data_IF_160807187291
#
_entry.id   IF_160807187291
#
_cell.length_a   1.000
_cell.length_b   1.000
_cell.length_c   1.000
_cell.angle_alpha   90.00
_cell.angle_beta   90.00
_cell.angle_gamma   90.00
#
_symmetry.space_group_name_H-M   'P 1'
#
loop_
_entity.id
_entity.type
_entity.pdbx_description
1 polymer ?
#
# COMPACT_ATOMS: atom_id res chain seq x y z
N UNK A 1 21.28 47.39 -84.33
CA UNK A 1 20.91 47.05 -85.11
C UNK A 1 19.97 45.86 -84.71
N UNK A 2 19.08 46.26 -85.71
CA UNK A 2 17.95 44.49 -85.88
C UNK A 2 17.99 43.21 -85.10
N UNK A 3 17.43 42.91 -84.50
CA UNK A 3 15.58 43.05 -83.93
C UNK A 3 15.29 42.89 -82.80
N UNK A 4 13.70 42.55 -82.83
CA UNK A 4 12.78 42.43 -81.84
C UNK A 4 12.31 41.11 -81.50
N UNK A 5 11.53 40.61 -80.27
CA UNK A 5 10.80 39.63 -80.38
C UNK A 5 11.12 38.43 -78.72
N UNK A 6 10.43 38.49 -77.92
CA UNK A 6 8.84 38.72 -77.64
C UNK A 6 8.21 38.50 -76.72
N UNK A 7 7.84 39.27 -75.62
CA UNK A 7 7.16 38.92 -74.54
C UNK A 7 5.82 37.69 -74.36
N UNK A 8 6.22 36.69 -73.38
CA UNK A 8 5.18 36.12 -72.79
C UNK A 8 3.92 36.80 -71.91
N UNK A 9 2.87 37.20 -72.27
CA UNK A 9 1.91 36.53 -71.65
C UNK A 9 1.57 36.05 -70.19
N UNK A 10 0.96 36.29 -68.68
CA UNK A 10 1.37 35.90 -67.96
C UNK A 10 0.46 34.15 -67.60
N UNK A 11 0.94 33.51 -66.83
CA UNK A 11 -0.29 33.11 -65.76
C UNK A 11 0.08 32.71 -64.57
N UNK A 12 -1.07 33.31 -63.61
CA UNK A 12 -0.80 32.76 -61.98
C UNK A 12 -0.77 31.48 -61.77
N UNK A 13 0.27 30.83 -61.00
CA UNK A 13 -0.26 29.39 -60.74
C UNK A 13 -0.36 29.57 -59.26
N UNK A 14 -1.53 28.63 -59.13
CA UNK A 14 -2.59 28.24 -58.01
C UNK A 14 -1.65 27.21 -57.65
N UNK A 15 -1.28 27.71 -56.56
CA UNK A 15 -0.75 26.69 -55.60
C UNK A 15 -2.02 25.53 -54.72
N UNK A 16 -2.15 24.46 -55.46
CA UNK A 16 -3.29 23.33 -54.61
C UNK A 16 -2.80 22.87 -53.59
N UNK A 17 -2.91 22.82 -52.41
CA UNK A 17 -2.22 22.66 -51.36
C UNK A 17 -3.26 21.33 -51.46
N UNK A 18 -2.30 20.16 -51.38
CA UNK A 18 -3.11 18.55 -51.66
C UNK A 18 -3.12 18.18 -50.05
N UNK A 19 -4.44 18.49 -49.65
CA UNK A 19 -4.72 17.89 -47.98
C UNK A 19 -4.41 16.18 -48.44
N UNK A 20 -3.50 15.96 -47.63
CA UNK A 20 -3.30 14.62 -47.33
C UNK A 20 -4.42 14.50 -46.03
N UNK A 21 -5.39 13.48 -46.08
CA UNK A 21 -6.12 13.23 -45.30
C UNK A 21 -5.49 12.46 -44.41
N UNK A 22 -4.98 12.66 -43.41
CA UNK A 22 -4.83 11.73 -42.32
C UNK A 22 -5.84 11.67 -41.48
N UNK A 23 -5.86 10.04 -42.60
CA UNK A 23 -7.07 9.16 -41.60
C UNK A 23 -6.13 8.15 -40.48
N UNK A 24 -6.65 8.77 -39.60
CA UNK A 24 -6.49 8.05 -38.24
C UNK A 24 -6.78 6.96 -38.50
N UNK A 25 -6.25 5.87 -39.04
CA UNK A 25 -6.64 4.66 -38.70
C UNK A 25 -6.25 4.56 -37.29
N UNK A 26 -7.45 5.06 -36.22
CA UNK A 26 -7.66 4.40 -35.06
C UNK A 26 -7.61 2.45 -35.53
N UNK A 27 -6.25 2.08 -35.21
CA UNK A 27 -6.48 0.86 -34.74
C UNK A 27 -6.68 0.36 -33.67
N UNK A 28 -8.53 0.45 -33.44
CA UNK A 28 -8.79 -0.58 -32.33
C UNK A 28 -7.93 -1.91 -33.17
N UNK A 29 -7.13 -2.04 -32.52
CA UNK A 29 -6.77 -3.67 -31.63
C UNK A 29 -7.69 -3.89 -31.12
N UNK A 30 -8.84 -4.70 -31.70
CA UNK A 30 -9.10 -6.04 -30.23
C UNK A 30 -8.39 -6.79 -30.07
N UNK A 31 -7.77 -6.29 -29.32
CA UNK A 31 -6.39 -7.05 -28.53
C UNK A 31 -7.85 -7.34 -27.71
N UNK A 32 -8.19 -8.81 -27.94
CA UNK A 32 -8.56 -9.69 -27.19
C UNK A 32 -7.46 -10.16 -26.16
N UNK A 33 -6.84 -9.65 -25.66
CA UNK A 33 -5.29 -9.39 -24.48
C UNK A 33 -6.06 -10.32 -23.69
N UNK A 34 -6.04 -11.35 -23.21
CA UNK A 34 -6.41 -11.70 -21.30
C UNK A 34 -6.78 -10.44 -21.06
N UNK A 35 -8.00 -10.18 -20.46
CA UNK A 35 -8.11 -9.11 -19.46
C UNK A 35 -7.70 -9.86 -17.66
N UNK A 36 -6.82 -9.20 -17.56
CA UNK A 36 -6.49 -10.11 -16.29
C UNK A 36 -7.55 -10.07 -15.43
N UNK A 37 -8.13 -11.17 -15.06
CA UNK A 37 -9.15 -11.29 -13.83
C UNK A 37 -9.02 -10.96 -12.18
N UNK A 38 -7.00 -11.17 -11.91
CA UNK A 38 -7.37 -10.80 -10.91
C UNK A 38 -5.45 -9.75 -11.00
N UNK A 39 -5.64 -9.03 -10.01
CA UNK A 39 -4.73 -7.64 -9.89
C UNK A 39 -4.78 -7.50 -8.21
N UNK A 40 -2.84 -8.39 -8.21
CA UNK A 40 -2.23 -7.69 -7.09
C UNK A 40 -1.85 -6.59 -6.45
N UNK A 41 -1.81 -5.70 -5.53
CA UNK A 41 -1.83 -4.55 -5.35
C UNK A 41 -0.70 -3.95 -4.52
N UNK A 42 0.93 -3.99 -4.59
CA UNK A 42 1.76 -4.31 -3.61
C UNK A 42 2.17 -2.94 -3.40
N UNK A 43 2.25 -2.39 -2.02
CA UNK A 43 2.57 -1.34 -1.80
C UNK A 43 3.57 -1.12 -0.84
N UNK A 44 5.14 -1.15 -1.11
CA UNK A 44 6.04 -1.21 -0.21
C UNK A 44 6.14 0.14 0.70
N UNK A 45 6.25 0.46 1.70
CA UNK A 45 6.31 2.20 2.41
C UNK A 45 7.61 1.93 2.39
N UNK A 46 7.91 3.77 1.85
CA UNK A 46 9.69 4.07 1.96
C UNK A 46 9.93 3.55 0.66
N UNK A 47 9.45 2.97 -0.25
CA UNK A 47 10.39 2.88 -1.14
C UNK A 47 10.09 3.66 -1.96
N UNK A 48 12.03 4.48 -2.26
CA UNK A 48 12.63 5.12 -3.51
C UNK A 48 12.63 4.57 -4.68
N UNK A 49 12.28 5.30 -5.74
CA UNK A 49 12.63 5.07 -7.00
C UNK A 49 13.88 4.77 -7.11
N UNK A 50 15.22 5.67 -6.17
CA UNK A 50 16.57 5.20 -6.24
C UNK A 50 16.72 4.13 -5.02
N UNK A 51 16.00 3.49 -4.30
CA UNK A 51 15.93 2.06 -4.55
C UNK A 51 15.87 1.25 -4.58
N UNK A 52 15.05 1.10 -5.26
CA UNK A 52 14.64 0.29 -7.28
C UNK A 52 15.60 0.24 -7.78
N UNK A 53 16.23 1.51 -8.22
CA UNK A 53 17.39 1.32 -9.78
C UNK A 53 18.48 0.90 -9.20
N UNK A 54 19.07 1.13 -7.57
CA UNK A 54 20.35 0.91 -6.61
C UNK A 54 20.35 -0.97 -6.75
N UNK A 55 19.29 -1.37 -6.70
CA UNK A 55 19.07 -2.70 -6.32
C UNK A 55 18.98 -3.68 -7.34
N UNK A 56 18.02 -3.07 -8.65
CA UNK A 56 18.12 -4.27 -9.51
C UNK A 56 19.78 -4.08 -10.09
N UNK A 57 20.55 -2.91 -10.30
CA UNK A 57 21.12 -2.41 -11.11
C UNK A 57 22.66 -4.10 -10.59
N UNK A 58 22.38 -4.33 -8.98
CA UNK A 58 23.53 -4.97 -8.38
C UNK A 58 22.99 -6.30 -8.53
N UNK A 59 21.70 -6.20 -8.42
CA UNK A 59 20.85 -7.50 -8.99
C UNK A 59 19.77 -7.84 -9.50
N UNK A 60 20.67 -8.22 -10.91
CA UNK A 60 20.01 -8.17 -12.09
C UNK A 60 19.58 -9.67 -12.67
N UNK A 61 19.48 -10.49 -11.61
CA UNK A 61 18.52 -11.60 -11.50
C UNK A 61 17.19 -11.96 -10.33
N UNK A 62 17.15 -10.75 -9.55
CA UNK A 62 16.08 -10.71 -8.65
C UNK A 62 14.96 -10.50 -9.61
N UNK A 63 13.50 -10.81 -8.39
CA UNK A 63 12.40 -10.66 -9.07
C UNK A 63 11.84 -9.33 -8.98
N UNK A 64 12.25 -8.55 -8.80
CA UNK A 64 12.14 -6.73 -8.83
C UNK A 64 12.91 -6.43 -10.32
N UNK A 65 14.07 -6.74 -10.74
CA UNK A 65 14.59 -6.86 -11.49
C UNK A 65 14.04 -7.52 -12.99
N UNK A 66 13.36 -8.66 -13.04
CA UNK A 66 12.05 -9.31 -13.73
C UNK A 66 11.15 -8.31 -14.25
N UNK A 67 9.99 -7.90 -12.66
CA UNK A 67 9.02 -7.11 -13.16
C UNK A 67 9.19 -5.95 -13.70
N UNK A 68 10.65 -5.39 -13.38
CA UNK A 68 10.93 -3.94 -14.64
C UNK A 68 11.61 -4.74 -15.89
N UNK A 69 12.25 -5.44 -16.07
CA UNK A 69 12.33 -5.85 -17.59
C UNK A 69 11.84 -6.34 -18.61
N UNK A 70 10.57 -7.08 -17.67
CA UNK A 70 9.51 -7.95 -18.27
C UNK A 70 8.31 -7.10 -18.43
N UNK A 71 7.90 -6.54 -17.62
CA UNK A 71 6.62 -5.56 -17.16
C UNK A 71 6.81 -4.59 -17.71
N UNK A 72 5.97 -3.28 -17.29
CA UNK A 72 6.12 -2.11 -17.76
C UNK A 72 6.47 -1.24 -16.01
N UNK A 73 7.46 -1.02 -16.37
CA UNK A 73 8.23 0.75 -15.46
C UNK A 73 7.08 1.85 -15.83
N UNK A 74 7.35 2.67 -14.46
CA UNK A 74 7.04 4.13 -14.83
C UNK A 74 7.97 4.48 -13.59
N UNK A 75 8.77 5.89 -14.50
CA UNK A 75 9.78 6.63 -13.75
C UNK A 75 9.05 7.91 -13.20
N UNK A 76 9.72 8.70 -12.70
CA UNK A 76 8.93 9.44 -12.01
C UNK A 76 7.20 9.40 -11.68
N UNK A 77 7.28 8.64 -10.94
CA UNK A 77 5.66 8.48 -10.42
C UNK A 77 5.61 9.04 -9.04
N UNK A 78 4.78 9.76 -8.84
CA UNK A 78 4.52 11.01 -7.44
C UNK A 78 3.24 10.23 -6.70
N UNK A 79 4.01 10.27 -5.28
CA UNK A 79 2.98 10.33 -4.14
C UNK A 79 2.46 11.48 -4.03
N UNK A 80 0.83 11.50 -3.51
CA UNK A 80 0.21 12.66 -3.44
C UNK A 80 0.77 13.47 -2.10
N UNK A 81 0.41 15.02 -1.98
CA UNK A 81 1.24 15.76 -0.80
C UNK A 81 -0.04 16.22 0.13
N UNK A 82 -0.05 15.28 1.47
CA UNK A 82 1.62 14.89 2.10
C UNK A 82 1.90 13.65 1.63
N UNK A 83 2.72 13.39 1.69
CA UNK A 83 3.50 12.13 1.13
C UNK A 83 3.94 11.11 2.62
N UNK A 84 2.75 10.35 2.61
CA UNK A 84 2.44 9.58 4.54
C UNK A 84 1.61 8.46 3.96
N UNK A 85 1.59 7.21 4.53
CA UNK A 85 0.67 6.09 4.53
C UNK A 85 -0.63 6.52 4.15
N UNK A 86 -1.81 7.00 5.35
CA UNK A 86 -2.94 7.30 5.33
C UNK A 86 -3.34 8.35 3.67
N UNK A 87 -2.84 9.35 3.68
CA UNK A 87 -2.94 9.95 1.92
C UNK A 87 -2.51 9.31 0.69
N UNK A 88 -1.05 8.50 0.86
CA UNK A 88 -0.97 7.75 0.04
C UNK A 88 -1.65 6.88 -0.40
N UNK A 89 -1.70 5.55 0.23
CA UNK A 89 -2.98 4.91 0.17
C UNK A 89 -4.48 5.22 -0.19
N UNK A 90 -5.01 6.39 0.31
CA UNK A 90 -6.19 7.07 0.19
C UNK A 90 -6.29 7.15 -1.57
N UNK A 91 -5.43 7.33 -2.23
CA UNK A 91 -4.53 8.03 -3.45
C UNK A 91 -4.61 7.21 -4.48
N UNK A 92 -4.21 5.40 -4.06
CA UNK A 92 -3.71 4.51 -4.66
C UNK A 92 -5.54 3.57 -4.77
N UNK A 93 -6.10 4.10 -3.60
CA UNK A 93 -7.17 3.09 -3.76
C UNK A 93 -8.80 3.53 -3.71
N UNK A 94 -8.26 5.30 -4.49
CA UNK A 94 -9.95 6.41 -5.05
C UNK A 94 -8.83 7.14 -6.35
N UNK A 95 -7.76 7.15 -6.78
CA UNK A 95 -7.30 8.21 -6.99
C UNK A 95 -7.29 9.43 -7.08
N UNK A 96 -8.09 9.86 -6.36
CA UNK A 96 -8.41 10.89 -5.36
C UNK A 96 -7.41 11.38 -4.63
N UNK A 97 -7.17 12.98 -5.06
CA UNK A 97 -5.94 13.62 -4.06
C UNK A 97 -6.64 13.77 -2.59
N UNK A 98 -5.87 13.96 -1.49
CA UNK A 98 -6.29 13.64 -0.15
C UNK A 98 -7.32 15.00 0.15
N UNK A 99 -7.30 16.12 -0.67
CA UNK A 99 -8.56 17.06 -0.48
C UNK A 99 -9.55 16.74 -1.43
N UNK A 100 -9.60 15.66 -2.30
CA UNK A 100 -10.49 15.44 -2.95
C UNK A 100 -11.44 14.35 -1.80
N UNK A 101 -11.02 13.51 -1.66
CA UNK A 101 -10.58 12.21 -1.30
C UNK A 101 -11.51 12.79 0.49
N UNK A 102 -11.02 13.56 0.91
CA UNK A 102 -11.70 13.87 2.59
C UNK A 102 -11.11 14.00 3.41
N UNK A 103 -9.90 12.90 2.87
CA UNK A 103 -8.76 12.61 3.87
C UNK A 103 -7.47 13.01 3.72
N UNK A 104 -6.93 14.08 4.94
CA UNK A 104 -5.69 14.80 4.67
C UNK A 104 -4.65 13.94 5.21
N UNK A 105 -4.54 13.48 6.57
CA UNK A 105 -3.66 12.30 7.27
C UNK A 105 -4.54 11.49 8.10
N UNK A 106 -4.06 10.70 8.51
CA UNK A 106 -4.23 10.03 9.57
C UNK A 106 -4.75 10.73 10.96
N UNK A 107 -4.18 11.38 11.26
CA UNK A 107 -4.27 12.25 12.68
C UNK A 107 -4.72 14.04 11.87
N UNK A 108 -6.08 14.50 12.15
CA UNK A 108 -5.97 15.76 11.80
C UNK A 108 -7.12 16.30 11.92
N UNK A 109 -6.86 17.29 12.84
CA UNK A 109 -8.32 18.40 13.13
C UNK A 109 -9.35 18.62 12.22
N UNK A 110 -10.73 18.10 12.77
CA UNK A 110 -11.96 18.16 11.83
C UNK A 110 -12.85 19.55 12.63
N UNK A 111 -12.78 20.09 12.40
CA UNK A 111 -13.86 21.58 12.80
C UNK A 111 -15.56 21.17 12.55
N UNK A 112 -16.21 19.87 12.18
CA UNK A 112 -17.61 19.53 12.10
C UNK A 112 -18.09 18.36 12.92
N UNK A 113 -16.90 17.72 13.18
CA UNK A 113 -17.06 16.69 14.23
C UNK A 113 -16.97 16.74 15.71
N UNK A 114 -17.87 15.91 16.56
CA UNK A 114 -17.75 16.11 17.91
C UNK A 114 -16.76 14.70 18.76
N UNK A 115 -16.34 15.64 19.66
CA UNK A 115 -15.49 14.69 20.73
C UNK A 115 -15.72 13.10 20.42
N UNK A 116 -14.44 12.54 20.52
CA UNK A 116 -14.81 11.15 21.18
C UNK A 116 -15.35 10.93 21.75
N UNK A 117 -15.78 9.65 22.61
CA UNK A 117 -16.66 9.60 23.45
C UNK A 117 -17.99 10.16 23.60
N UNK A 118 -18.40 10.90 22.66
CA UNK A 118 -19.38 11.79 22.70
C UNK A 118 -20.73 10.81 22.54
N UNK A 119 -21.66 10.45 23.88
CA UNK A 119 -22.76 10.09 23.85
C UNK A 119 -23.89 10.90 23.88
N UNK A 120 -24.46 12.31 24.13
CA UNK A 120 -25.47 13.23 23.90
C UNK A 120 -25.17 14.29 23.35
N UNK A 121 -25.09 14.15 22.25
CA UNK A 121 -24.69 15.29 21.12
C UNK A 121 -25.29 16.93 21.19
N UNK A 122 -26.48 17.21 21.66
CA UNK A 122 -27.12 18.51 22.18
C UNK A 122 -26.06 19.46 22.78
N UNK A 123 -25.73 20.07 22.66
CA UNK A 123 -24.87 21.33 23.67
C UNK A 123 -23.38 21.08 23.00
N UNK A 124 -23.43 20.06 22.34
CA UNK A 124 -22.10 19.75 22.40
C UNK A 124 -21.25 20.89 21.15
N UNK A 125 -20.12 21.44 21.51
CA UNK A 125 -19.25 22.29 20.33
C UNK A 125 -19.14 21.00 19.05
N UNK A 126 -18.50 21.55 18.28
CA UNK A 126 -17.69 20.74 17.07
C UNK A 126 -16.62 21.60 16.98
N UNK A 127 -15.34 20.25 16.34
CA UNK A 127 -13.99 20.60 16.49
C UNK A 127 -13.35 19.26 17.44
N UNK A 128 -12.70 18.46 16.75
CA UNK A 128 -11.87 17.65 17.58
C UNK A 128 -10.94 17.34 16.58
N UNK A 129 -9.94 16.51 17.23
CA UNK A 129 -9.01 15.36 16.66
C UNK A 129 -9.17 13.94 16.02
N UNK A 130 -9.32 13.77 15.05
CA UNK A 130 -9.74 12.52 14.35
C UNK A 130 -8.10 12.52 14.41
N UNK A 131 -8.49 10.85 15.14
CA UNK A 131 -6.81 9.89 15.03
C UNK A 131 -7.25 8.57 14.60
N UNK A 132 -6.89 8.47 13.18
CA UNK A 132 -7.46 7.54 12.36
C UNK A 132 -6.11 6.66 12.06
N UNK A 133 -5.69 6.15 13.40
CA UNK A 133 -3.97 5.47 13.27
C UNK A 133 -4.54 4.45 14.84
N UNK A 134 -3.40 4.18 14.59
CA UNK A 134 -3.00 2.53 16.30
C UNK A 134 -3.97 2.78 17.11
N UNK A 135 -4.65 3.90 17.81
CA UNK A 135 -5.06 4.79 19.08
C UNK A 135 -6.82 3.75 18.97
N UNK A 136 -7.02 3.48 17.73
CA UNK A 136 -8.36 2.90 17.67
C UNK A 136 -8.76 1.79 17.74
N UNK A 137 -7.77 1.08 17.60
CA UNK A 137 -7.32 -0.82 18.47
C UNK A 137 -8.59 -1.05 19.63
N UNK A 138 -8.90 -1.74 19.88
CA UNK A 138 -9.75 -2.58 21.18
C UNK A 138 -8.25 -2.57 22.16
N UNK A 139 -7.34 -3.29 22.10
CA UNK A 139 -5.97 -3.17 22.53
C UNK A 139 -5.06 -3.15 21.17
N UNK A 140 -4.11 -2.21 21.59
CA UNK A 140 -2.94 -1.22 20.97
C UNK A 140 -1.99 -2.36 21.50
N UNK A 141 -1.95 -2.81 22.53
CA UNK A 141 -0.65 -3.71 22.84
C UNK A 141 -0.82 -5.54 22.52
N UNK A 142 -1.92 -5.50 21.65
CA UNK A 142 -1.91 -7.14 21.31
C UNK A 142 -2.00 -6.63 19.57
N UNK A 143 -0.94 -8.16 19.02
CA UNK A 143 -0.86 -8.02 17.37
C UNK A 143 -2.52 -8.02 16.85
N UNK A 144 -3.12 -8.55 17.68
CA UNK A 144 -4.37 -8.52 16.87
C UNK A 144 -5.56 -7.62 17.39
N UNK A 145 -5.02 -6.36 17.67
CA UNK A 145 -5.81 -5.28 18.02
C UNK A 145 -6.81 -5.22 18.75
N UNK A 146 -6.64 -6.53 19.76
CA UNK A 146 -8.16 -6.73 20.81
C UNK A 146 -8.93 -7.66 20.35
N UNK A 147 -8.63 -8.60 19.01
CA UNK A 147 -9.54 -9.21 18.32
C UNK A 147 -10.16 -10.70 19.20
N UNK A 148 -8.93 -10.90 20.11
CA UNK A 148 -9.27 -12.35 20.77
C UNK A 148 -9.09 -13.76 20.59
N UNK A 149 -7.96 -13.61 19.35
CA UNK A 149 -8.03 -14.85 18.80
C UNK A 149 -7.18 -16.03 19.54
N UNK A 150 -6.83 -15.82 20.42
CA UNK A 150 -6.15 -16.69 21.54
C UNK A 150 -4.48 -16.53 22.13
N UNK A 151 -4.12 -17.81 21.80
CA UNK A 151 -2.60 -17.54 22.38
C UNK A 151 -1.94 -17.13 21.40
N UNK A 152 -0.98 -15.94 21.34
CA UNK A 152 -0.25 -14.49 20.83
C UNK A 152 1.35 -14.43 21.74
N UNK A 153 1.78 -15.51 22.79
CA UNK A 153 2.83 -15.63 23.62
C UNK A 153 4.08 -15.38 22.89
N UNK A 154 3.93 -16.25 21.56
CA UNK A 154 5.34 -16.55 21.07
C UNK A 154 5.07 -16.77 19.69
N UNK A 155 6.09 -16.60 18.86
CA UNK A 155 6.01 -16.07 16.90
C UNK A 155 5.23 -17.67 16.66
N UNK A 156 5.04 -18.32 17.14
CA UNK A 156 4.90 -20.04 16.42
C UNK A 156 3.27 -20.33 16.85
N UNK A 157 3.23 -19.49 18.21
CA UNK A 157 1.54 -18.76 18.56
C UNK A 157 1.05 -18.16 17.74
N UNK A 158 1.75 -16.79 17.11
CA UNK A 158 1.05 -16.03 16.39
C UNK A 158 1.14 -16.12 14.84
N UNK A 159 1.39 -17.02 14.06
CA UNK A 159 1.93 -17.62 12.99
C UNK A 159 0.27 -18.68 13.16
N UNK A 160 0.01 -19.16 14.12
CA UNK A 160 -1.03 -20.33 14.09
C UNK A 160 -2.59 -19.49 14.49
N UNK A 161 -2.63 -18.50 14.73
CA UNK A 161 -3.75 -17.71 15.70
C UNK A 161 -4.14 -16.60 14.88
N UNK A 162 -3.08 -15.50 14.69
CA UNK A 162 -3.63 -14.46 14.39
C UNK A 162 -4.53 -14.15 12.90
N UNK A 163 -4.62 -15.34 11.70
CA UNK A 163 -5.50 -15.09 10.87
C UNK A 163 -6.69 -16.34 11.38
N UNK A 164 -6.93 -16.13 12.87
CA UNK A 164 -8.44 -16.23 13.39
C UNK A 164 -9.45 -14.97 13.29
N UNK A 165 -8.36 -13.29 12.87
CA UNK A 165 -9.12 -12.22 12.79
C UNK A 165 -10.38 -12.22 11.98
N UNK A 166 -10.94 -11.06 12.36
CA UNK A 166 -12.57 -10.90 11.71
C UNK A 166 -11.46 -10.50 10.01
N UNK A 167 -12.71 -10.98 9.00
CA UNK A 167 -12.27 -10.64 7.75
C UNK A 167 -12.70 -8.70 7.63
N UNK A 168 -13.25 -8.49 8.33
CA UNK A 168 -13.62 -6.29 9.10
C UNK A 168 -13.07 -6.32 9.89
N UNK A 169 -12.02 -5.59 10.03
CA UNK A 169 -10.98 -5.12 10.46
C UNK A 169 -11.46 -4.04 11.54
N UNK A 170 -12.56 -3.42 11.00
CA UNK A 170 -13.59 -2.95 12.32
C UNK A 170 -14.33 -2.96 13.59
N UNK A 171 -14.31 -4.74 13.69
CA UNK A 171 -14.75 -5.15 14.14
C UNK A 171 -13.63 -5.25 15.43
N UNK A 172 -12.42 -5.00 15.53
CA UNK A 172 -10.95 -4.24 16.34
C UNK A 172 -11.42 -2.88 16.57
N UNK A 173 -11.91 -2.12 16.08
CA UNK A 173 -11.85 -0.86 16.00
C UNK A 173 -12.96 -0.42 17.80
N UNK A 174 -12.33 0.18 18.48
CA UNK A 174 -13.03 0.76 19.92
C UNK A 174 -13.65 2.22 19.53
N UNK A 175 -15.36 1.91 19.31
CA UNK A 175 -16.29 3.02 18.94
C UNK A 175 -16.22 4.24 19.73
N UNK A 176 -15.28 3.48 21.22
CA UNK A 176 -15.20 5.38 21.97
C UNK A 176 -14.19 6.55 21.51
N UNK A 177 -13.04 5.68 20.68
CA UNK A 177 -11.95 6.42 20.67
C UNK A 177 -12.45 7.48 19.21
N UNK A 178 -13.27 6.78 17.86
CA UNK A 178 -13.73 7.54 16.85
C UNK A 178 -14.33 9.11 17.68
N UNK A 179 -14.76 9.57 16.68
CA UNK A 179 -15.19 11.35 16.41
C UNK A 179 -16.56 10.73 16.14
N UNK A 180 -17.75 11.63 17.00
CA UNK A 180 -18.96 11.28 16.55
C UNK A 180 -19.84 12.82 15.55
N UNK A 181 -20.48 12.41 14.96
CA UNK A 181 -20.90 12.85 13.98
C UNK A 181 -22.21 13.56 14.98
N UNK A 182 -22.27 15.09 14.39
CA UNK A 182 -23.53 15.88 15.45
C UNK A 182 -24.75 15.70 15.05
N UNK A 183 -25.03 15.01 13.39
CA UNK A 183 -26.27 15.14 13.07
C UNK A 183 -27.19 13.73 13.24
N UNK A 184 -25.90 12.48 12.98
CA UNK A 184 -26.71 11.24 13.64
C UNK A 184 -26.64 10.89 15.11
N UNK A 185 -25.50 11.49 15.69
CA UNK A 185 -25.48 11.37 17.25
C UNK A 185 -24.10 9.77 17.24
N UNK A 186 -23.78 9.40 16.01
CA UNK A 186 -22.90 8.06 15.30
C UNK A 186 -21.48 8.07 15.59
N UNK A 187 -20.56 7.37 16.21
CA UNK A 187 -19.25 7.72 15.34
C UNK A 187 -19.16 7.56 14.61
N UNK A 188 -18.05 8.08 13.65
CA UNK A 188 -17.72 8.47 12.61
C UNK A 188 -16.54 7.70 12.46
N UNK A 189 -16.76 6.12 11.44
CA UNK A 189 -15.44 5.17 11.32
C UNK A 189 -14.33 5.59 9.96
N UNK A 190 -13.09 5.35 9.89
CA UNK A 190 -12.69 5.80 8.90
C UNK A 190 -13.26 5.67 7.82
N UNK A 191 -13.78 4.12 7.18
CA UNK A 191 -14.51 4.41 5.68
C UNK A 191 -15.60 5.23 5.27
N UNK A 192 -16.06 5.74 6.31
CA UNK A 192 -17.45 6.97 6.57
C UNK A 192 -16.74 8.41 6.26
N UNK A 193 -15.30 8.61 6.66
CA UNK A 193 -14.72 9.49 6.27
C UNK A 193 -14.25 10.13 4.63
N UNK A 194 -14.43 8.75 4.52
CA UNK A 194 -13.86 8.92 2.91
C UNK A 194 -15.28 9.92 2.18
N UNK A 195 -14.81 10.32 1.18
CA UNK A 195 -15.90 11.26 0.35
C UNK A 195 -16.48 10.67 -1.01
N UNK A 196 -15.26 9.61 -1.48
CA UNK A 196 -15.04 9.10 -2.69
C UNK A 196 -15.23 7.70 -2.89
N UNK A 197 -15.90 6.89 -3.67
CA UNK A 197 -15.90 5.41 -3.75
C UNK A 197 -14.31 4.73 -3.70
N UNK A 198 -14.13 3.90 -3.57
CA UNK A 198 -12.72 3.09 -3.29
C UNK A 198 -12.66 2.21 -5.11
N UNK A 199 -11.63 1.70 -4.99
CA UNK A 199 -11.73 0.83 -6.29
C UNK A 199 -12.41 -0.31 -5.93
N UNK A 200 -11.98 -0.91 -4.51
CA UNK A 200 -12.95 -1.86 -3.98
C UNK A 200 -14.11 -1.79 -4.24
N UNK A 201 -15.01 -0.98 -3.48
CA UNK A 201 -16.21 -0.69 -3.83
C UNK A 201 -16.54 -0.61 -5.70
N UNK A 202 -15.72 -0.19 -6.40
CA UNK A 202 -16.04 -0.18 -8.15
C UNK A 202 -16.29 -1.97 -8.10
N UNK A 203 -15.63 -2.52 -7.62
CA UNK A 203 -15.39 -3.94 -8.12
C UNK A 203 -16.83 -4.73 -7.28
N UNK A 204 -16.97 -4.22 -6.49
CA UNK A 204 -18.25 -4.79 -5.53
C UNK A 204 -19.18 -4.60 -6.56
N UNK A 205 -19.49 -3.11 -6.87
CA UNK A 205 -20.91 -2.79 -7.53
C UNK A 205 -20.90 -3.83 -8.94
N UNK A 206 -20.26 -4.66 -9.38
CA UNK A 206 -19.15 -5.68 -10.53
C UNK A 206 -19.70 -7.18 -10.38
N UNK A 207 -20.38 -7.09 -8.97
CA UNK A 207 -20.29 -8.26 -8.46
C UNK A 207 -19.02 -9.50 -8.00
N UNK A 208 -17.68 -8.44 -8.06
CA UNK A 208 -16.21 -8.96 -8.11
C UNK A 208 -16.29 -9.15 -6.03
N UNK A 209 -15.17 -10.48 -6.14
CA UNK A 209 -14.90 -10.46 -4.30
C UNK A 209 -13.45 -9.58 -4.49
N UNK A 210 -13.18 -9.48 -3.32
CA UNK A 210 -11.82 -8.12 -3.12
C UNK A 210 -11.48 -8.42 -1.40
N UNK A 211 -9.98 -8.10 -1.36
CA UNK A 211 -9.28 -8.42 -0.35
C UNK A 211 -8.25 -7.62 -0.04
N UNK A 212 -7.82 -7.21 0.86
CA UNK A 212 -6.68 -6.30 1.46
C UNK A 212 -6.18 -6.96 2.54
N UNK A 213 -4.90 -6.63 2.87
CA UNK A 213 -4.25 -6.27 3.86
C UNK A 213 -3.10 -5.35 4.30
N UNK A 214 -3.37 -4.43 5.76
CA UNK A 214 -2.65 -3.18 6.14
C UNK A 214 -2.30 -3.59 7.11
N UNK A 215 -1.75 -2.29 8.08
CA UNK A 215 -1.04 -2.11 9.53
C UNK A 215 -1.54 -1.95 10.61
N UNK A 216 -2.75 -1.01 10.35
CA UNK A 216 -3.69 -0.86 11.13
C UNK A 216 -5.11 -1.41 11.38
N UNK A 217 -6.07 -1.65 12.01
CA UNK A 217 -7.68 -1.88 11.80
C UNK A 217 -8.02 -0.19 11.02
N UNK A 218 -7.61 1.28 11.91
CA UNK A 218 -7.88 2.12 10.80
C UNK A 218 -7.95 2.13 9.37
N UNK A 219 -7.42 1.41 8.98
CA UNK A 219 -7.22 0.89 7.30
C UNK A 219 -8.65 0.37 6.90
N UNK A 220 -9.31 0.38 7.88
CA UNK A 220 -10.78 0.37 7.59
C UNK A 220 -11.23 1.20 6.70
N UNK A 221 -10.90 2.37 6.21
CA UNK A 221 -10.42 3.48 5.26
C UNK A 221 -11.15 2.59 3.40
N UNK A 222 -10.08 1.76 3.56
CA UNK A 222 -10.41 1.24 1.89
C UNK A 222 -11.53 0.68 1.48
N UNK A 223 -12.34 0.42 2.71
CA UNK A 223 -13.93 -0.39 2.30
C UNK A 223 -14.45 0.81 1.82
N UNK A 224 -14.19 1.95 1.69
CA UNK A 224 -14.74 3.47 1.27
C UNK A 224 -16.42 3.93 1.72
N UNK A 225 -17.09 4.56 1.67
CA UNK A 225 -18.04 5.05 2.22
C UNK A 225 -19.18 4.29 2.56
N UNK A 226 -19.41 2.92 1.40
CA UNK A 226 -20.20 2.15 1.84
C UNK A 226 -19.93 0.97 3.14
N UNK A 227 -18.34 1.38 3.45
CA UNK A 227 -18.80 0.16 4.54
C UNK A 227 -18.37 -1.20 3.85
N UNK A 228 -18.47 -1.51 2.53
CA UNK A 228 -18.55 -3.04 1.80
C UNK A 228 -17.61 -3.32 0.90
N UNK A 229 -16.76 -2.17 0.58
CA UNK A 229 -15.25 -2.30 -0.73
C UNK A 229 -15.21 -3.72 -0.20
N UNK A 230 -13.88 -3.81 0.85
CA UNK A 230 -13.44 -5.13 0.99
C UNK A 230 -14.24 -6.45 1.54
N UNK A 231 -13.98 -7.52 0.96
CA UNK A 231 -14.88 -8.89 1.36
C UNK A 231 -14.06 -9.80 2.76
N UNK A 232 -12.72 -8.94 2.18
CA UNK A 232 -11.33 -9.89 3.33
C UNK A 232 -10.52 -8.70 3.56
N UNK A 233 -10.51 -7.97 5.19
CA UNK A 233 -9.43 -6.92 5.12
C UNK A 233 -8.81 -7.44 6.54
N UNK A 234 -7.86 -8.22 6.53
CA UNK A 234 -6.64 -8.55 6.82
C UNK A 234 -5.68 -7.36 7.98
N UNK A 235 -6.24 -6.95 8.94
CA UNK A 235 -5.65 -5.38 9.46
C UNK A 235 -4.56 -5.88 10.77
N UNK A 236 -3.80 -6.64 11.15
CA UNK A 236 -2.84 -7.02 12.01
C UNK A 236 -2.02 -5.73 12.73
N UNK A 237 -1.94 -5.31 14.23
CA UNK A 237 -1.65 -4.40 14.45
C UNK A 237 0.04 -3.81 14.35
N UNK A 238 0.55 -3.29 13.59
CA UNK A 238 2.07 -3.41 13.72
C UNK A 238 2.51 -2.15 14.57
N UNK A 239 1.94 -1.42 15.69
CA UNK A 239 2.59 -0.75 16.57
C UNK A 239 2.54 -1.20 18.28
N UNK A 240 1.49 -2.48 18.05
CA UNK A 240 1.64 -3.59 19.11
C UNK A 240 3.15 -4.04 19.67
N UNK A 241 2.98 -4.20 20.72
CA UNK A 241 4.09 -5.49 21.94
C UNK A 241 4.84 -6.64 21.16
N UNK A 242 5.79 -6.46 21.14
CA UNK A 242 6.75 -7.50 20.28
C UNK A 242 6.81 -8.96 21.44
N UNK A 243 6.64 -9.89 21.69
CA UNK A 243 6.63 -10.84 22.45
C UNK A 243 7.80 -11.48 22.97
N UNK A 244 8.40 -11.33 24.06
CA UNK A 244 9.54 -11.92 24.25
C UNK A 244 10.08 -13.22 24.33
N UNK A 245 10.25 -13.52 22.90
CA UNK A 245 10.77 -15.17 22.58
C UNK A 245 11.72 -15.59 21.29
N UNK A 246 12.01 -16.04 21.15
CA UNK A 246 13.04 -16.52 20.12
C UNK A 246 12.33 -16.50 18.45
N UNK A 247 12.39 -15.69 17.32
CA UNK A 247 12.32 -15.69 16.19
C UNK A 247 12.76 -16.98 15.47
N UNK A 248 12.32 -17.88 15.09
CA UNK A 248 13.18 -19.13 14.53
C UNK A 248 14.07 -19.54 15.12
N UNK A 249 14.64 -19.46 16.18
CA UNK A 249 15.86 -20.17 16.93
C UNK A 249 16.68 -18.79 17.08
N UNK A 250 16.32 -17.94 16.59
CA UNK A 250 17.51 -16.83 16.64
C UNK A 250 16.75 -15.92 17.60
N UNK A 251 18.07 -15.73 18.87
CA UNK A 251 17.85 -14.89 19.96
C UNK A 251 17.17 -13.56 19.99
N UNK A 252 16.36 -13.38 20.47
CA UNK A 252 15.31 -11.98 19.81
C UNK A 252 15.85 -11.08 20.74
N UNK A 253 17.02 -9.58 20.17
CA UNK A 253 17.70 -9.03 21.23
C UNK A 253 17.14 -8.01 21.72
N UNK A 254 15.64 -7.73 21.37
CA UNK A 254 14.89 -6.62 22.15
C UNK A 254 13.85 -6.97 23.12
N UNK A 255 13.14 -6.17 24.39
CA UNK A 255 12.53 -6.71 25.56
C UNK A 255 11.04 -6.38 24.91
N UNK A 256 10.11 -6.99 25.72
CA UNK A 256 8.47 -6.92 25.90
C UNK A 256 8.77 -5.42 25.82
N UNK A 257 7.12 -5.34 25.52
CA UNK A 257 7.18 -3.61 25.66
C UNK A 257 7.61 -2.24 24.39
N UNK A 258 8.37 -2.95 23.11
CA UNK A 258 8.32 -1.94 21.85
C UNK A 258 8.01 -2.74 21.05
N UNK A 259 7.49 -2.03 20.08
CA UNK A 259 6.66 -2.30 18.77
C UNK A 259 7.61 -3.47 17.99
N UNK A 260 6.75 -3.79 16.84
CA UNK A 260 7.13 -4.57 15.60
C UNK A 260 8.32 -2.91 14.61
N UNK A 261 8.00 -2.40 14.85
CA UNK A 261 9.04 -1.52 13.99
C UNK A 261 10.21 -0.70 14.57
N UNK A 262 10.66 -1.34 15.85
CA UNK A 262 11.42 -1.32 16.59
C UNK A 262 13.11 -1.95 16.35
N UNK A 263 12.72 -3.07 15.33
CA UNK A 263 13.63 -3.86 14.93
C UNK A 263 13.01 -4.34 13.43
N UNK A 264 13.79 -4.24 12.03
CA UNK A 264 13.56 -4.50 10.80
C UNK A 264 13.54 -6.66 10.84
N UNK A 265 13.93 -6.77 11.53
CA UNK A 265 13.77 -8.69 11.74
C UNK A 265 12.45 -8.90 12.16
N UNK A 266 11.89 -7.86 13.07
CA UNK A 266 10.54 -8.34 13.46
C UNK A 266 9.20 -7.83 12.29
N UNK A 267 9.86 -6.70 11.77
CA UNK A 267 9.02 -5.80 10.84
C UNK A 267 8.84 -6.86 9.67
N UNK A 268 9.61 -7.65 9.31
CA UNK A 268 9.86 -8.65 8.26
C UNK A 268 8.83 -9.90 8.45
N UNK A 269 9.21 -10.36 9.89
CA UNK A 269 8.30 -11.08 10.36
C UNK A 269 6.74 -11.04 10.18
N UNK A 270 6.22 -9.48 10.99
CA UNK A 270 4.92 -8.91 10.76
C UNK A 270 4.20 -9.14 8.96
N UNK A 271 5.57 -8.30 8.34
CA UNK A 271 5.04 -8.47 7.16
C UNK A 271 4.82 -9.65 6.31
N UNK A 272 5.65 -10.70 7.10
CA UNK A 272 5.52 -12.49 6.80
C UNK A 272 3.97 -12.72 6.84
N UNK A 273 3.37 -12.42 7.79
CA UNK A 273 2.41 -12.62 8.57
C UNK A 273 1.26 -12.25 6.83
N UNK A 274 1.73 -10.91 6.54
CA UNK A 274 0.15 -9.99 5.51
C UNK A 274 0.35 -10.80 4.24
N UNK A 275 1.93 -11.57 3.98
CA UNK A 275 2.45 -12.27 2.46
C UNK A 275 1.69 -13.07 3.02
N UNK A 276 1.43 -13.55 3.99
CA UNK A 276 0.80 -15.35 3.86
C UNK A 276 -0.40 -15.33 3.53
N UNK A 277 -1.54 -14.16 3.81
CA UNK A 277 -2.72 -13.79 3.66
C UNK A 277 -3.16 -13.51 2.41
N UNK A 278 -1.94 -13.09 1.55
CA UNK A 278 -2.02 -12.57 0.35
C UNK A 278 -1.99 -13.98 -1.04
N UNK A 279 -0.98 -14.56 0.05
CA UNK A 279 -0.74 -16.52 -0.78
C UNK A 279 -2.15 -16.98 -0.17
N UNK A 280 -2.59 -17.15 0.93
CA UNK A 280 -3.94 -17.53 0.44
C UNK A 280 -4.82 -17.09 -0.29
N UNK A 281 -5.32 -16.02 -0.41
CA UNK A 281 -6.24 -15.37 -1.31
C UNK A 281 -5.68 -15.42 -2.98
N UNK A 282 -4.20 -16.53 -2.99
CA UNK A 282 -4.06 -16.27 -4.35
C UNK A 282 -4.22 -17.54 -5.00
N UNK A 283 -4.47 -18.39 -3.58
CA UNK A 283 -5.24 -20.21 -3.59
C UNK A 283 -6.46 -20.34 -3.69
N UNK A 284 -7.39 -18.89 -3.48
CA UNK A 284 -9.13 -18.97 -3.62
C UNK A 284 -9.48 -19.53 -1.64
N UNK A 285 -8.24 -19.03 -1.06
CA UNK A 285 -9.18 -19.06 0.43
C UNK A 285 -9.50 -17.70 0.52
N UNK A 286 -9.88 -17.47 2.12
CA UNK A 286 -9.81 -16.44 3.06
C UNK A 286 -8.08 -15.94 3.55
N UNK A 287 -8.14 -15.29 4.16
CA UNK A 287 -6.78 -15.08 5.05
C UNK A 287 -6.23 -15.71 5.66
N UNK A 288 -6.97 -16.96 6.08
CA UNK A 288 -6.66 -17.88 7.40
C UNK A 288 -6.57 -19.53 6.32
N UNK A 289 -6.83 -19.00 4.90
CA UNK A 289 -6.82 -20.16 4.14
C UNK A 289 -8.12 -20.86 4.05
N UNK A 290 -9.06 -20.80 4.70
CA UNK A 290 -10.25 -21.36 4.53
C UNK A 290 -10.74 -21.12 2.91
N UNK A 291 -11.47 -22.56 2.18
CA UNK A 291 -11.51 -22.37 0.75
C UNK A 291 -12.76 -21.26 0.80
N UNK A 292 -12.83 -20.21 -0.38
CA UNK A 292 -13.87 -19.27 -0.42
C UNK A 292 -14.43 -19.86 -1.52
N UNK A 293 -15.95 -19.92 -1.46
CA UNK A 293 -16.73 -20.10 -3.11
C UNK A 293 -16.49 -19.35 -4.02
N UNK A 294 -16.20 -17.61 -3.99
CA UNK A 294 -15.83 -16.78 -5.00
C UNK A 294 -14.64 -17.13 -5.60
N UNK A 295 -13.45 -17.97 -4.98
CA UNK A 295 -12.33 -17.91 -5.28
C UNK A 295 -11.31 -16.92 -5.18
N UNK A 296 -9.92 -17.01 -5.92
CA UNK A 296 -9.04 -15.41 -5.60
C UNK A 296 -9.78 -14.22 -5.98
N UNK A 297 -9.60 -13.43 -5.06
CA UNK A 297 -10.25 -11.65 -5.38
C UNK A 297 -10.15 -11.50 -6.69
N UNK A 298 -10.64 -10.49 -7.06
CA UNK A 298 -10.52 -9.99 -8.69
C UNK A 298 -9.06 -8.48 -8.32
N UNK A 299 -9.49 -7.76 -6.96
CA UNK A 299 -8.61 -7.25 -6.60
C UNK A 299 -8.01 -7.55 -4.80
N UNK A 300 -6.35 -7.75 -4.98
CA UNK A 300 -6.33 -7.82 -3.54
C UNK A 300 -5.29 -7.61 -3.87
N UNK A 301 -4.62 -7.63 -1.99
CA UNK A 301 -2.76 -6.97 -1.87
C UNK A 301 -2.55 -6.94 -0.48
N UNK A 302 -1.36 -6.22 -0.34
CA UNK A 302 -0.63 -5.47 1.02
C UNK A 302 0.13 -4.50 0.71
N UNK A 303 0.08 -4.06 1.74
CA UNK A 303 1.29 -2.79 2.20
C UNK A 303 3.12 -3.92 2.86
N UNK A 304 3.75 -3.45 2.35
CA UNK A 304 5.20 -3.92 3.34
C UNK A 304 5.42 -2.83 4.27
N UNK A 305 6.02 -2.89 5.11
CA UNK A 305 6.83 -2.36 6.08
C UNK A 305 8.15 -2.25 6.31
N UNK A 306 9.05 -2.99 5.56
CA UNK A 306 10.23 -3.62 6.14
C UNK A 306 11.28 -2.52 5.64
N UNK A 307 11.06 -1.73 4.29
CA UNK A 307 11.85 -0.93 3.84
C UNK A 307 12.21 0.33 4.39
N UNK A 308 10.50 1.26 5.13
CA UNK A 308 10.49 2.22 5.95
C UNK A 308 10.85 2.23 6.77
N UNK A 309 11.12 0.98 7.64
CA UNK A 309 11.85 1.04 9.06
C UNK A 309 13.40 0.63 8.61
N UNK A 310 13.86 0.05 7.92
CA UNK A 310 15.61 -0.28 7.57
C UNK A 310 15.97 1.09 7.34
N UNK A 311 15.00 2.02 6.94
CA UNK A 311 15.53 3.66 6.47
C UNK A 311 15.09 4.23 7.41
N UNK A 312 15.13 4.08 8.54
CA UNK A 312 14.65 5.46 9.83
C UNK A 312 15.51 4.32 10.44
N UNK A 313 15.35 3.17 10.94
CA UNK A 313 16.48 2.53 12.08
C UNK A 313 17.75 2.75 11.54
N UNK A 314 18.60 3.38 12.79
CA UNK A 314 19.88 3.65 12.86
C UNK A 314 21.20 2.64 12.49
N UNK A 315 20.19 2.01 13.42
CA UNK A 315 21.27 0.48 13.50
C UNK A 315 20.05 -0.65 13.99
N UNK A 316 19.96 -2.06 13.15
CA UNK A 316 18.97 -3.33 13.56
C UNK A 316 19.51 -4.24 13.06
N UNK A 317 19.07 -5.50 13.40
CA UNK A 317 19.35 -7.03 13.03
C UNK A 317 18.69 -7.23 11.74
N UNK A 318 19.62 -7.84 10.73
CA UNK A 318 18.79 -8.03 9.08
C UNK A 318 19.42 -8.96 8.92
N UNK A 319 18.60 -10.28 8.22
CA UNK A 319 18.13 -11.16 7.08
C UNK A 319 19.91 -11.76 7.20
N UNK A 320 20.78 -12.83 7.22
CA UNK A 320 21.88 -13.37 6.97
C UNK A 320 22.72 -13.25 7.81
N UNK A 321 22.58 -12.38 8.92
CA UNK A 321 23.72 -12.38 10.60
C UNK A 321 23.08 -11.46 11.57
N UNK A 322 21.66 -12.76 12.18
CA UNK A 322 20.74 -12.27 12.87
C UNK A 322 21.19 -11.91 14.40
N UNK A 323 22.55 -12.63 14.10
CA UNK A 323 22.91 -12.14 15.63
C UNK A 323 23.94 -11.17 15.49
N UNK A 324 23.62 -10.05 14.65
CA UNK A 324 24.55 -8.88 14.49
C UNK A 324 23.47 -7.23 14.17
N UNK A 325 23.96 -6.05 14.91
CA UNK A 325 23.04 -5.29 14.13
C UNK A 325 24.51 -4.94 13.16
N UNK A 326 23.14 -4.19 12.40
CA UNK A 326 23.70 -3.48 11.19
C UNK A 326 23.56 -2.12 10.39
N UNK A 327 23.95 -1.37 10.04
CA UNK A 327 23.50 0.34 10.26
C UNK A 327 22.56 0.14 8.79
N UNK A 328 21.21 1.08 8.97
CA UNK A 328 20.50 1.03 8.16
C UNK A 328 20.13 2.03 7.58
N UNK A 329 19.27 2.76 6.80
CA UNK A 329 19.27 4.21 5.98
C UNK A 329 20.28 3.69 4.87
N UNK A 330 20.95 4.88 4.50
CA UNK A 330 21.50 5.17 3.52
C UNK A 330 23.20 5.81 4.03
N UNK A 331 24.11 4.94 3.42
CA UNK A 331 25.44 5.03 3.63
C UNK A 331 26.26 5.65 2.04
N UNK A 332 27.38 5.96 2.49
CA UNK A 332 28.48 6.50 1.53
C UNK A 332 27.72 7.91 0.94
N UNK A 333 27.13 8.73 1.17
CA UNK A 333 26.34 10.15 1.46
C UNK A 333 25.34 9.78 0.59
N UNK A 334 24.39 8.59 0.95
CA UNK A 334 23.08 8.81 0.11
C UNK A 334 23.65 7.59 -1.01
N UNK A 335 24.67 7.45 -1.32
CA UNK A 335 25.19 6.62 -2.34
C UNK A 335 24.86 5.02 -2.68
N UNK A 336 25.01 4.40 -1.35
CA UNK A 336 24.86 3.07 -0.92
C UNK A 336 23.41 2.84 0.05
N UNK A 337 22.95 1.96 -0.24
CA UNK A 337 21.87 1.15 1.01
C UNK A 337 22.77 1.17 2.05
N UNK A 338 22.65 1.27 3.30
CA UNK A 338 22.89 0.25 4.65
C UNK A 338 22.70 -1.13 4.49
N UNK A 339 23.57 -1.95 5.11
CA UNK A 339 23.11 -3.56 5.33
C UNK A 339 21.30 -3.86 5.67
N UNK A 340 21.00 -3.00 6.71
CA UNK A 340 19.78 -3.56 6.69
C UNK A 340 18.88 -3.16 5.54
N UNK A 341 19.12 -1.90 4.98
CA UNK A 341 18.11 -1.89 4.05
C UNK A 341 18.39 -2.55 2.87
N UNK A 342 19.46 -3.07 2.57
CA UNK A 342 19.66 -4.39 1.22
C UNK A 342 19.24 -5.38 1.86
N UNK A 343 19.08 -5.63 3.13
CA UNK A 343 18.45 -7.17 3.51
C UNK A 343 16.79 -6.70 3.31
N UNK A 344 16.36 -5.47 3.60
CA UNK A 344 14.79 -5.19 3.68
C UNK A 344 14.64 -5.50 1.64
N UNK A 345 15.02 -5.09 1.33
CA UNK A 345 14.94 -5.17 -0.24
C UNK A 345 15.15 -6.49 -1.14
N UNK A 346 15.91 -7.03 -0.57
CA UNK A 346 16.44 -9.04 -0.75
C UNK A 346 15.04 -9.66 -0.22
N UNK A 347 14.68 -9.08 1.27
CA UNK A 347 13.52 -9.63 1.44
C UNK A 347 12.13 -9.54 0.89
N UNK A 348 11.72 -8.26 0.58
CA UNK A 348 10.43 -7.81 -0.17
C UNK A 348 10.82 -8.72 -1.64
N UNK A 349 12.22 -9.13 -2.57
CA UNK A 349 12.19 -9.50 -3.34
C UNK A 349 12.30 -11.20 -3.12
N UNK A 350 12.38 -11.47 -2.11
CA UNK A 350 11.97 -12.97 -1.86
C UNK A 350 10.59 -13.08 -1.62
N UNK A 351 10.06 -12.68 -1.01
CA UNK A 351 8.46 -12.36 -1.17
C UNK A 351 7.71 -11.93 -2.21
N UNK A 352 7.86 -11.43 -3.03
CA UNK A 352 7.07 -10.95 -4.00
C UNK A 352 7.71 -12.43 -5.57
N UNK A 353 8.98 -12.87 -4.97
CA UNK A 353 8.82 -14.18 -5.80
C UNK A 353 7.80 -15.02 -5.43
N UNK A 354 7.62 -15.17 -4.21
CA UNK A 354 6.44 -16.34 -3.48
C UNK A 354 5.14 -16.17 -3.89
N UNK A 355 5.17 -14.42 -4.06
CA UNK A 355 3.48 -14.19 -4.62
C UNK A 355 3.24 -14.07 -6.00
N UNK A 356 4.32 -14.22 -7.02
CA UNK A 356 4.72 -14.20 -8.29
C UNK A 356 4.56 -15.74 -8.98
N UNK A 357 4.92 -16.76 -8.08
CA UNK A 357 4.75 -18.10 -8.28
C UNK A 357 3.57 -18.63 -8.02
N UNK A 358 3.01 -18.18 -6.71
CA UNK A 358 1.73 -18.64 -6.30
C UNK A 358 0.20 -18.38 -7.48
N UNK A 359 0.55 -17.41 -8.83
CA UNK A 359 -0.51 -16.98 -9.67
C UNK A 359 -0.08 -17.48 -10.96
N UNK A 360 -1.14 -17.35 -12.16
CA UNK A 360 -1.02 -17.98 -13.34
C UNK A 360 -0.70 -16.53 -14.02
N UNK A 361 0.48 -15.97 -14.52
CA UNK A 361 0.53 -14.76 -15.18
C UNK A 361 -0.05 -14.44 -16.44
N UNK A 362 -0.53 -15.23 -16.71
CA UNK A 362 -2.01 -15.29 -17.74
C UNK A 362 -3.31 -15.08 -17.68
N UNK A 363 -3.24 -14.64 -16.44
CA UNK A 363 -4.59 -14.15 -15.58
C UNK A 363 -4.66 -12.92 -14.50
N UNK A 364 -3.18 -13.06 -14.35
CA UNK A 364 -2.98 -12.34 -12.94
C UNK A 364 -2.05 -10.83 -13.41
N UNK A 365 -2.39 -9.79 -13.12
CA UNK A 365 -1.45 -8.43 -12.92
C UNK A 365 -1.27 -8.06 -11.25
N UNK A 366 0.34 -7.87 -11.32
CA UNK A 366 0.97 -7.74 -10.14
C UNK A 366 1.44 -6.04 -10.44
N UNK A 367 0.70 -5.19 -9.67
CA UNK A 367 1.29 -3.86 -9.37
C UNK A 367 1.72 -3.39 -8.52
N UNK A 368 3.04 -3.36 -8.45
CA UNK A 368 4.08 -2.91 -6.96
C UNK A 368 4.60 -1.25 -7.48
N UNK A 369 3.82 -0.52 -5.75
CA UNK A 369 4.17 0.67 -5.92
C UNK A 369 4.70 0.99 -4.31
N UNK A 370 5.07 2.75 -4.10
CA UNK A 370 5.10 2.91 -2.96
C UNK A 370 4.08 3.92 -2.63
N UNK A 371 2.91 3.41 -1.22
CA UNK A 371 1.83 4.58 -0.81
C UNK A 371 2.85 5.86 -0.34
N UNK A 372 4.11 6.16 0.07
CA UNK A 372 5.30 7.38 0.67
C UNK A 372 6.45 6.72 0.03
N UNK A 373 7.30 7.80 -0.08
CA UNK A 373 8.63 7.40 0.35
C UNK A 373 9.57 8.06 1.72
N UNK A 374 10.22 7.93 1.97
CA UNK A 374 11.09 8.22 3.21
C UNK A 374 11.87 9.90 3.02
N UNK A 375 11.45 10.45 4.33
CA UNK A 375 12.94 11.65 3.79
C UNK A 375 14.37 10.83 4.08
N UNK A 376 14.84 11.48 3.16
CA UNK A 376 16.44 10.96 3.58
C UNK A 376 17.07 12.00 4.77
N UNK A 377 18.02 11.11 5.38
CA UNK A 377 18.70 11.96 6.36
C UNK A 377 19.50 13.17 5.73
N UNK A 378 19.18 14.21 6.87
CA UNK A 378 20.02 15.58 6.16
C UNK A 378 19.76 15.97 4.88
N UNK A 379 18.46 16.21 4.21
CA UNK A 379 17.70 16.99 3.58
C UNK A 379 17.50 18.24 4.37
N UNK A 380 18.08 18.79 4.35
CA UNK A 380 17.39 20.55 5.34
C UNK A 380 16.65 20.64 4.27
N UNK A 381 16.27 21.60 4.47
CA UNK A 381 14.85 22.40 3.76
C UNK A 381 16.29 23.57 2.83
N UNK A 382 16.39 23.70 1.78
CA UNK A 382 16.74 24.61 1.24
C UNK A 382 15.28 24.72 -0.20
#
# INVERSE_FOLDING_TARGET
>A
MKNPGSSPTGLAAAMALALIPCSAQTARADADSARARHVIVISVDGLHESDLEAYIASHATSTLAKFVNEGASYSNAHTPFPSDSFPGLTAIMTGAHPRSAGVYYDDSWNRSLLPAGTTSCAGVAPGVEVTYFEQLDIDLNSIDAGSGVGDLSTFAAIRQNIYKMSQQARDAIDPKQLPVDPATCQPVYPHTYLRVNTIFEVAKAHGLHTAWSDKHVAYDLVNGPSGTGVDDLFAPEINSLVQADTLDGLATPYSAGDDWTKDNLYTQFYDSLKVQAVLNWAHGGDHDGTPNPAGAPAIYGMNFQTVSTAQKLNFSHFVGDAGMTGLGGYVNNGAAAGVVLEGALGFIDTQLERIAAAVDPSDTMIVVSAKHTQALPGAGEE
#
